data_IF_004043663860
#
_entry.id   IF_004043663860
#
_cell.length_a   1.000
_cell.length_b   1.000
_cell.length_c   1.000
_cell.angle_alpha   90.00
_cell.angle_beta   90.00
_cell.angle_gamma   90.00
#
_symmetry.space_group_name_H-M   'P 1'
#
loop_
_entity.id
_entity.type
_entity.pdbx_description
1 polymer ?
#
# COMPACT_ATOMS: atom_id res chain seq x y z
N UNK A 1 -1.30 -26.67 9.41
CA UNK A 1 -1.43 -26.17 7.88
C UNK A 1 -1.92 -24.88 7.80
N UNK A 2 -1.25 -24.19 6.97
CA UNK A 2 -1.96 -22.56 6.81
C UNK A 2 -3.15 -22.73 5.96
N UNK A 3 -4.29 -22.16 6.85
CA UNK A 3 -5.14 -22.35 6.15
C UNK A 3 -5.49 -21.52 4.89
N UNK A 4 -6.36 -22.24 4.04
CA UNK A 4 -5.97 -22.01 2.94
C UNK A 4 -6.98 -20.46 3.01
N UNK A 5 -6.77 -19.41 3.50
CA UNK A 5 -7.40 -18.33 3.55
C UNK A 5 -6.71 -17.63 1.99
N UNK A 6 -7.56 -16.56 1.40
CA UNK A 6 -7.50 -15.60 0.77
C UNK A 6 -6.44 -15.01 1.56
N UNK A 7 -5.14 -14.25 1.02
CA UNK A 7 -3.75 -13.69 1.00
C UNK A 7 -4.60 -12.41 1.93
N UNK A 8 -5.25 -11.64 3.38
CA UNK A 8 -5.30 -11.02 3.30
C UNK A 8 -4.87 -9.56 3.48
N UNK A 9 -4.66 -8.25 3.91
CA UNK A 9 -4.12 -7.50 4.25
C UNK A 9 -3.82 -7.60 6.03
N UNK A 10 -2.43 -7.29 6.51
CA UNK A 10 -2.22 -7.67 7.60
C UNK A 10 -2.58 -5.90 8.23
N UNK A 11 -3.22 -5.14 7.67
CA UNK A 11 -3.55 -3.82 7.95
C UNK A 11 -4.87 -3.88 8.64
N UNK A 12 -5.49 -5.65 8.32
CA UNK A 12 -6.59 -5.77 9.66
C UNK A 12 -6.21 -6.11 10.81
N UNK A 13 -5.21 -6.39 11.05
CA UNK A 13 -4.35 -6.62 12.75
C UNK A 13 -4.20 -5.00 13.21
N UNK A 14 -3.43 -4.09 12.16
CA UNK A 14 -3.65 -2.85 12.43
C UNK A 14 -4.76 -2.20 12.80
N UNK A 15 -5.79 -2.15 12.65
CA UNK A 15 -6.92 -1.61 12.29
C UNK A 15 -7.67 -1.96 13.56
N UNK A 16 -7.21 -3.35 14.50
CA UNK A 16 -7.80 -3.72 15.82
C UNK A 16 -7.15 -2.36 16.56
N UNK A 17 -5.97 -2.03 16.76
CA UNK A 17 -5.05 -1.09 16.95
C UNK A 17 -5.40 -0.30 16.91
N UNK A 18 -6.70 0.33 15.92
CA UNK A 18 -7.23 1.89 15.82
C UNK A 18 -6.34 2.33 15.18
N UNK A 19 -5.85 1.82 14.10
CA UNK A 19 -4.74 2.70 13.02
C UNK A 19 -5.55 1.81 11.78
N UNK A 20 -6.13 2.76 11.03
CA UNK A 20 -6.69 2.00 9.40
C UNK A 20 -6.95 3.44 8.51
N UNK A 21 -6.94 3.27 7.54
CA UNK A 21 -7.55 4.19 6.67
C UNK A 21 -9.34 4.46 6.76
N UNK A 22 -9.67 3.00 7.21
CA UNK A 22 -11.25 3.26 7.26
C UNK A 22 -11.39 3.57 8.37
N UNK A 23 -11.02 4.01 9.54
CA UNK A 23 -11.50 4.54 11.00
C UNK A 23 -11.52 6.02 10.38
N UNK A 24 -9.99 6.17 9.85
CA UNK A 24 -9.96 8.15 9.41
C UNK A 24 -11.29 8.19 8.69
N UNK A 25 -11.01 7.96 7.57
CA UNK A 25 -12.19 8.11 6.29
C UNK A 25 -13.10 8.60 6.58
N UNK A 26 -13.89 7.50 7.29
CA UNK A 26 -15.49 7.48 7.98
C UNK A 26 -15.05 8.85 9.05
N UNK A 27 -14.26 8.97 9.87
CA UNK A 27 -14.77 10.16 10.88
C UNK A 27 -14.80 11.67 9.93
N UNK A 28 -15.58 12.70 10.66
CA UNK A 28 -16.04 14.01 10.65
C UNK A 28 -14.87 14.81 9.76
N UNK A 29 -15.10 15.26 8.62
CA UNK A 29 -13.96 16.01 7.93
C UNK A 29 -13.16 17.30 8.71
N UNK A 30 -13.70 17.77 9.80
CA UNK A 30 -13.80 19.11 10.41
C UNK A 30 -12.87 18.37 11.60
N UNK A 31 -12.85 17.08 11.87
CA UNK A 31 -11.91 16.60 13.05
C UNK A 31 -10.48 16.52 12.99
N UNK A 32 -10.05 18.08 13.51
CA UNK A 32 -8.32 18.29 13.25
C UNK A 32 -7.86 17.47 14.22
N UNK A 33 -8.20 16.68 15.85
CA UNK A 33 -7.35 16.03 16.30
C UNK A 33 -7.47 14.72 15.81
N UNK A 34 -8.44 13.51 15.21
CA UNK A 34 -7.88 12.59 14.78
C UNK A 34 -7.03 12.87 13.65
N UNK A 35 -6.98 13.66 12.85
CA UNK A 35 -6.03 14.38 11.59
C UNK A 35 -4.76 14.36 11.91
N UNK A 36 -4.60 15.41 12.90
CA UNK A 36 -3.48 15.37 13.77
C UNK A 36 -2.81 14.11 14.33
N UNK A 37 -3.78 13.33 15.44
CA UNK A 37 -3.18 12.38 16.01
C UNK A 37 -2.80 11.12 14.90
N UNK A 38 -3.26 10.58 13.77
CA UNK A 38 -3.33 9.92 12.59
C UNK A 38 -1.63 10.46 11.52
N UNK A 39 -1.90 11.27 11.15
CA UNK A 39 -0.33 11.80 10.71
C UNK A 39 0.34 12.51 11.90
N UNK A 40 0.30 12.23 13.26
CA UNK A 40 1.27 13.01 13.73
C UNK A 40 2.26 11.62 13.73
N UNK A 41 3.87 12.56 14.08
CA UNK A 41 4.74 11.92 14.15
C UNK A 41 5.22 11.13 15.44
N UNK A 42 3.78 11.39 16.15
CA UNK A 42 3.22 10.40 17.33
C UNK A 42 3.44 9.06 17.80
N UNK A 43 4.12 8.51 18.61
CA UNK A 43 4.52 6.90 18.29
C UNK A 43 3.38 6.37 17.96
N UNK A 44 3.05 5.48 16.91
CA UNK A 44 2.30 4.73 16.58
C UNK A 44 2.94 3.17 16.47
N UNK A 45 3.85 3.23 17.73
CA UNK A 45 4.51 1.80 18.26
C UNK A 45 3.80 0.77 19.10
N UNK A 46 2.19 1.69 19.44
CA UNK A 46 1.46 0.77 19.96
C UNK A 46 0.81 -0.38 19.04
N UNK A 47 0.51 0.47 18.03
CA UNK A 47 -0.02 -0.43 16.90
C UNK A 47 1.27 -1.43 16.50
N UNK A 48 2.13 -1.20 15.77
CA UNK A 48 3.68 -1.82 15.36
C UNK A 48 3.88 -3.39 16.92
N UNK A 49 3.79 -2.87 17.96
CA UNK A 49 3.95 -3.83 18.98
C UNK A 49 2.37 -5.05 19.32
N UNK A 50 1.37 -4.32 19.13
CA UNK A 50 -0.01 -5.03 18.99
C UNK A 50 0.04 -5.99 17.76
N UNK A 51 0.38 -5.22 16.71
CA UNK A 51 0.97 -6.45 15.54
C UNK A 51 2.02 -7.56 15.76
N UNK A 52 3.25 -6.83 15.64
CA UNK A 52 4.31 -8.16 16.48
C UNK A 52 3.49 -8.82 17.65
N UNK A 53 2.92 -8.91 18.49
CA UNK A 53 2.31 -9.63 19.35
C UNK A 53 1.24 -10.42 18.55
N UNK A 54 0.47 -10.48 18.05
CA UNK A 54 -0.59 -10.65 16.83
C UNK A 54 0.30 -12.00 16.29
N UNK A 55 1.32 -11.35 15.34
CA UNK A 55 2.17 -12.47 14.67
C UNK A 55 2.45 -13.49 15.44
N UNK A 56 3.43 -13.01 16.85
CA UNK A 56 3.66 -14.11 17.69
C UNK A 56 2.75 -15.33 18.59
N UNK A 57 1.77 -14.44 18.32
CA UNK A 57 0.35 -15.55 18.64
C UNK A 57 0.08 -16.74 17.92
N UNK A 58 0.15 -15.81 16.79
CA UNK A 58 -0.12 -16.53 15.36
C UNK A 58 1.46 -17.85 15.32
N UNK A 59 2.13 -17.69 15.48
CA UNK A 59 3.84 -18.29 15.02
C UNK A 59 3.27 -19.52 16.50
N UNK A 60 3.16 -19.05 17.31
CA UNK A 60 2.27 -20.26 18.52
C UNK A 60 1.95 -21.74 17.94
N UNK A 61 0.94 -21.27 17.21
CA UNK A 61 0.16 -22.09 16.46
C UNK A 61 0.03 -22.70 15.22
N UNK A 62 1.07 -21.74 14.47
CA UNK A 62 1.10 -22.39 12.85
C UNK A 62 2.30 -21.55 12.20
N UNK A 63 3.54 -21.81 12.60
CA UNK A 63 4.29 -20.66 12.28
C UNK A 63 4.67 -21.04 10.72
N UNK A 64 5.34 -19.87 9.97
CA UNK A 64 5.44 -20.14 8.63
C UNK A 64 6.73 -21.00 8.46
N UNK A 65 6.97 -22.13 7.23
CA UNK A 65 8.02 -22.22 7.13
C UNK A 65 9.48 -21.52 7.07
N UNK A 66 9.29 -20.03 6.47
CA UNK A 66 10.34 -19.61 6.00
C UNK A 66 10.25 -18.10 6.71
N UNK A 67 9.25 -17.29 6.19
CA UNK A 67 8.99 -16.30 6.81
C UNK A 67 7.32 -15.47 6.81
N UNK A 68 7.03 -14.81 7.24
CA UNK A 68 5.79 -13.77 7.38
C UNK A 68 5.58 -12.97 6.02
N UNK A 69 4.96 -13.19 4.80
CA UNK A 69 4.85 -12.16 3.96
C UNK A 69 3.59 -11.04 4.13
N UNK A 70 3.96 -10.14 4.35
CA UNK A 70 2.29 -8.95 4.84
C UNK A 70 2.77 -7.72 3.60
N UNK A 71 1.72 -7.08 3.98
CA UNK A 71 1.10 -6.41 3.06
C UNK A 71 -0.11 -5.07 3.30
N UNK A 72 0.54 -4.35 3.88
CA UNK A 72 -0.74 -2.84 4.15
C UNK A 72 0.13 -1.82 3.31
N UNK A 73 -1.09 -1.01 2.68
CA UNK A 73 -0.37 0.40 2.28
C UNK A 73 -0.29 1.54 3.08
N UNK A 74 -1.07 1.02 4.32
CA UNK A 74 -1.30 1.96 5.39
C UNK A 74 0.29 2.22 6.11
N UNK A 75 1.52 0.74 6.12
CA UNK A 75 2.77 0.93 6.29
C UNK A 75 3.63 2.21 5.67
N UNK A 76 3.64 2.30 4.62
CA UNK A 76 4.29 3.73 3.83
C UNK A 76 4.05 4.78 4.86
N UNK A 77 3.12 4.89 5.53
CA UNK A 77 2.98 6.26 6.55
C UNK A 77 4.02 5.92 8.04
N UNK A 78 4.23 4.84 8.03
CA UNK A 78 5.05 4.50 9.40
C UNK A 78 6.16 3.30 9.18
N UNK A 79 6.88 3.95 8.39
CA UNK A 79 7.31 2.48 7.71
C UNK A 79 9.26 2.89 8.88
N UNK A 80 9.55 3.78 9.70
CA UNK A 80 10.48 3.90 10.49
C UNK A 80 9.78 3.45 11.45
N UNK A 81 9.17 3.57 11.97
CA UNK A 81 7.84 2.43 12.93
C UNK A 81 8.29 0.79 12.96
N UNK A 82 7.77 0.48 11.69
CA UNK A 82 7.35 -0.75 11.34
C UNK A 82 9.21 -1.33 11.55
N UNK A 83 10.08 -0.55 11.06
CA UNK A 83 11.88 -1.19 11.02
C UNK A 83 12.62 -1.17 12.41
N UNK A 84 11.80 -0.39 13.47
CA UNK A 84 11.97 -0.25 14.76
C UNK A 84 11.54 -1.63 15.55
N UNK A 85 10.37 -2.07 15.29
CA UNK A 85 9.40 -3.39 15.46
C UNK A 85 10.01 -4.81 14.58
N UNK A 86 10.55 -4.43 13.37
CA UNK A 86 11.14 -5.30 12.45
C UNK A 86 12.45 -5.14 11.62
N UNK A 87 13.49 -5.01 12.21
CA UNK A 87 14.55 -4.35 12.50
C UNK A 87 15.25 -5.54 11.04
N UNK A 88 14.85 -6.45 10.81
CA UNK A 88 15.53 -7.62 9.86
C UNK A 88 14.32 -8.05 9.17
N UNK A 89 13.13 -6.38 8.52
CA UNK A 89 12.30 -6.98 7.89
C UNK A 89 12.98 -6.35 6.26
N UNK A 90 12.51 -7.32 5.22
CA UNK A 90 12.78 -7.22 4.19
C UNK A 90 11.67 -6.65 3.30
N UNK A 91 12.02 -4.77 3.18
CA UNK A 91 10.90 -4.33 2.80
C UNK A 91 11.22 -4.33 0.81
N UNK A 92 9.62 -4.80 0.55
CA UNK A 92 9.13 -4.56 -0.69
C UNK A 92 8.45 -3.68 -1.30
N UNK A 93 8.80 -2.56 -2.20
CA UNK A 93 8.32 -1.53 -2.60
C UNK A 93 7.58 -1.67 -3.94
N UNK A 94 6.07 -1.76 -3.95
CA UNK A 94 5.99 -1.46 -5.57
C UNK A 94 5.50 -0.23 -6.01
N UNK A 95 5.73 -0.02 -7.47
CA UNK A 95 5.62 1.49 -7.86
C UNK A 95 5.07 1.24 -9.24
N UNK A 96 3.80 2.66 -9.32
CA UNK A 96 3.14 2.46 -10.70
C UNK A 96 3.48 4.41 -10.99
N UNK A 97 2.93 4.35 -12.07
CA UNK A 97 2.60 5.82 -12.57
C UNK A 97 1.62 6.45 -11.48
N UNK A 98 1.63 7.78 -11.15
CA UNK A 98 0.50 8.11 -10.15
C UNK A 98 -0.93 8.71 -10.71
N UNK A 99 -0.72 9.23 -11.98
CA UNK A 99 -1.32 9.37 -12.86
C UNK A 99 -2.97 8.08 -12.76
N UNK A 100 -2.22 7.29 -12.66
CA UNK A 100 -3.33 5.32 -12.65
C UNK A 100 -3.40 5.35 -10.91
N UNK A 101 -2.82 5.79 -10.32
CA UNK A 101 -2.82 4.90 -8.89
C UNK A 101 -3.86 6.18 -8.14
N UNK A 102 -3.24 6.98 -8.09
CA UNK A 102 -4.26 8.19 -7.35
C UNK A 102 -5.84 8.32 -7.88
N UNK A 103 -6.54 8.24 -9.14
CA UNK A 103 -7.65 8.20 -9.10
C UNK A 103 -8.02 6.54 -8.92
N UNK A 104 -7.33 5.85 -8.60
CA UNK A 104 -7.81 4.34 -8.15
C UNK A 104 -8.09 4.10 -6.63
N UNK A 105 -7.15 5.15 -6.36
CA UNK A 105 -6.69 5.12 -4.55
C UNK A 105 -8.62 6.18 -4.17
N UNK A 106 -8.38 7.23 -4.47
CA UNK A 106 -9.78 7.87 -4.25
C UNK A 106 -11.08 7.31 -4.48
N UNK A 107 -11.56 6.55 -6.03
CA UNK A 107 -12.52 5.51 -6.02
C UNK A 107 -12.43 4.34 -5.49
N UNK A 108 -11.67 3.95 -4.68
CA UNK A 108 -12.04 2.61 -3.83
C UNK A 108 -12.57 3.11 -2.75
N UNK A 109 -11.76 4.31 -2.21
CA UNK A 109 -11.68 4.65 -0.45
C UNK A 109 -13.48 5.65 -1.01
N UNK A 110 -14.03 5.97 -1.45
CA UNK A 110 -14.88 6.75 -2.06
C UNK A 110 -16.04 5.73 -2.05
N UNK A 111 -16.04 4.96 -3.12
CA UNK A 111 -16.62 3.80 -2.47
C UNK A 111 -16.54 3.16 -1.38
N UNK A 112 -15.84 2.54 -0.50
CA UNK A 112 -15.73 2.31 0.79
C UNK A 112 -16.79 3.22 1.64
N UNK A 113 -16.35 4.53 1.27
CA UNK A 113 -17.24 5.48 2.43
C UNK A 113 -18.73 5.47 2.27
N UNK A 114 -18.98 5.41 1.12
CA UNK A 114 -20.27 5.41 0.49
C UNK A 114 -21.17 4.33 0.92
N UNK A 115 -20.49 3.09 1.57
CA UNK A 115 -21.64 1.75 2.01
C UNK A 115 -21.99 2.40 3.59
N UNK A 116 -21.10 3.15 4.07
CA UNK A 116 -21.43 3.67 5.66
C UNK A 116 -21.77 5.07 5.81
N UNK A 117 -21.72 6.03 4.91
CA UNK A 117 -22.38 7.03 4.68
C UNK A 117 -23.46 7.26 4.39
N UNK A 118 -24.24 8.18 4.85
CA UNK A 118 -26.04 8.05 3.74
C UNK A 118 -25.57 9.30 2.75
N UNK A 119 -25.86 9.03 1.61
CA UNK A 119 -25.66 9.83 0.42
C UNK A 119 -26.61 10.47 0.25
N UNK A 120 -27.02 11.70 0.65
CA UNK A 120 -27.72 12.81 0.01
C UNK A 120 -26.89 13.32 -0.63
N UNK A 121 -25.69 13.01 -1.03
CA UNK A 121 -24.78 14.27 -1.50
C UNK A 121 -24.16 13.62 -3.13
N UNK A 122 -25.59 12.86 -3.61
CA UNK A 122 -25.35 12.57 -5.11
C UNK A 122 -25.50 13.32 -6.10
N UNK A 123 -25.68 14.31 -5.38
CA UNK A 123 -25.80 15.99 -6.45
C UNK A 123 -24.25 16.80 -6.76
N UNK A 124 -23.38 16.49 -5.69
CA UNK A 124 -21.97 17.31 -5.63
C UNK A 124 -21.15 16.57 -6.21
N UNK A 125 -20.43 17.05 -7.57
CA UNK A 125 -19.51 16.42 -8.08
C UNK A 125 -18.55 16.25 -7.10
N UNK A 126 -17.91 14.83 -7.45
CA UNK A 126 -16.77 14.20 -6.75
C UNK A 126 -15.67 15.34 -6.32
N UNK A 127 -14.93 16.00 -7.63
CA UNK A 127 -13.88 16.74 -7.40
C UNK A 127 -14.47 18.06 -6.25
N UNK A 128 -15.66 17.92 -5.97
CA UNK A 128 -15.91 19.27 -5.14
C UNK A 128 -16.12 19.23 -3.76
N UNK A 129 -16.28 17.51 -3.48
CA UNK A 129 -16.44 16.93 -1.93
C UNK A 129 -15.45 17.15 -1.04
N UNK A 130 -15.97 17.27 0.32
CA UNK A 130 -14.61 17.78 1.36
C UNK A 130 -13.80 16.18 1.45
N UNK A 131 -14.46 15.13 1.33
CA UNK A 131 -13.99 13.88 1.17
C UNK A 131 -12.88 13.79 0.29
N UNK A 132 -13.48 13.95 -1.36
CA UNK A 132 -12.14 14.06 -2.09
C UNK A 132 -10.84 14.57 -1.99
N UNK A 133 -11.57 16.14 -1.61
CA UNK A 133 -10.30 16.43 -0.94
C UNK A 133 -8.97 15.87 0.27
N UNK A 134 -9.91 15.33 1.29
CA UNK A 134 -8.97 14.63 2.00
C UNK A 134 -8.31 13.41 1.70
N UNK A 135 -9.00 12.55 0.52
CA UNK A 135 -8.32 11.42 0.06
C UNK A 135 -6.72 11.85 -0.94
N UNK A 136 -7.21 13.05 -1.35
CA UNK A 136 -6.07 13.80 -1.86
C UNK A 136 -4.73 14.14 -1.19
N UNK A 137 -5.34 14.68 0.13
CA UNK A 137 -3.73 15.04 0.83
C UNK A 137 -3.53 13.89 1.81
N UNK A 138 -4.72 13.09 2.12
CA UNK A 138 -3.72 11.39 2.51
C UNK A 138 -3.11 10.90 1.47
N UNK A 139 -3.33 10.94 0.01
CA UNK A 139 -2.52 10.17 -1.01
C UNK A 139 -1.02 11.13 -1.00
N UNK A 140 -1.31 12.50 -1.13
CA UNK A 140 0.05 13.53 -1.05
C UNK A 140 1.05 13.21 0.06
N UNK A 141 0.38 13.09 1.45
CA UNK A 141 0.97 12.41 2.70
C UNK A 141 1.90 11.27 2.66
N UNK A 142 0.88 10.50 2.16
CA UNK A 142 1.60 9.15 1.56
C UNK A 142 3.33 9.36 1.20
N UNK A 143 2.85 9.93 -0.29
CA UNK A 143 4.01 10.22 -1.16
C UNK A 143 5.18 10.45 -0.56
N UNK A 144 4.42 11.67 0.11
CA UNK A 144 5.95 12.41 1.12
C UNK A 144 6.51 11.76 1.79
N UNK A 145 5.90 11.27 2.44
CA UNK A 145 6.08 10.33 3.74
C UNK A 145 7.38 8.94 3.07
N UNK A 146 7.28 8.02 2.04
CA UNK A 146 7.82 7.10 1.31
C UNK A 146 9.46 8.23 0.85
N UNK A 147 9.19 8.72 0.14
CA UNK A 147 10.46 9.80 -0.49
C UNK A 147 11.30 9.99 0.72
N UNK A 148 10.52 10.89 2.25
CA UNK A 148 11.40 10.99 3.00
C UNK A 148 12.02 9.80 3.48
N UNK A 149 11.07 8.54 3.68
CA UNK A 149 11.91 7.41 4.15
C UNK A 149 13.23 7.06 3.41
N UNK A 150 12.48 6.95 2.09
CA UNK A 150 13.78 6.01 0.85
C UNK A 150 15.25 6.92 0.84
N UNK A 151 15.17 8.73 1.41
CA UNK A 151 16.26 9.83 1.43
C UNK A 151 17.51 9.06 2.56
N UNK A 152 15.81 9.03 3.85
CA UNK A 152 16.68 8.53 5.24
C UNK A 152 17.40 7.01 5.04
N UNK A 153 17.26 6.10 4.28
CA UNK A 153 17.18 4.97 4.43
C UNK A 153 17.80 3.97 2.73
N UNK A 154 18.96 5.32 2.91
CA UNK A 154 19.74 4.55 1.64
C UNK A 154 20.62 3.36 1.54
N UNK A 155 20.91 2.88 2.35
CA UNK A 155 21.56 2.00 3.40
C UNK A 155 20.57 0.78 3.65
N UNK A 156 19.09 0.74 3.81
CA UNK A 156 18.26 -0.41 4.30
C UNK A 156 18.61 -1.03 2.52
N UNK A 157 18.38 -2.66 2.87
CA UNK A 157 17.96 -3.21 2.16
C UNK A 157 16.55 -2.98 1.49
N UNK A 158 16.22 -2.45 0.04
CA UNK A 158 14.79 -2.28 0.13
C UNK A 158 14.76 -2.82 -1.71
N UNK A 159 14.18 -3.46 -1.91
CA UNK A 159 13.39 -3.94 -3.50
C UNK A 159 12.63 -2.75 -3.99
N UNK A 160 12.43 -2.48 -5.02
CA UNK A 160 11.56 -1.64 -5.70
C UNK A 160 11.15 -3.06 -6.92
N UNK A 161 10.06 -2.61 -6.90
CA UNK A 161 8.93 -3.54 -8.11
C UNK A 161 8.26 -2.25 -9.00
N UNK A 162 8.59 -2.14 -9.94
CA UNK A 162 7.67 -1.75 -11.18
C UNK A 162 6.46 -2.70 -11.16
N UNK A 163 5.25 -1.98 -11.56
CA UNK A 163 4.17 -2.38 -12.21
C UNK A 163 4.37 -3.85 -13.05
N UNK A 164 4.91 -2.26 -14.09
CA UNK A 164 5.26 -2.92 -15.46
C UNK A 164 5.98 -4.67 -15.26
N UNK A 165 6.99 -4.49 -14.78
CA UNK A 165 7.65 -5.64 -14.67
C UNK A 165 7.21 -6.49 -14.34
N UNK A 166 6.31 -6.94 -12.84
CA UNK A 166 5.85 -7.58 -12.22
C UNK A 166 4.38 -8.07 -13.09
N UNK A 167 3.94 -7.18 -14.17
CA UNK A 167 3.13 -7.36 -15.00
C UNK A 167 3.27 -8.02 -16.27
N UNK A 168 4.76 -7.85 -16.89
CA UNK A 168 5.23 -8.60 -18.22
C UNK A 168 6.20 -9.57 -17.66
N UNK A 169 6.53 -9.79 -16.34
CA UNK A 169 7.80 -10.76 -16.55
C UNK A 169 7.36 -11.04 -14.78
N UNK A 170 6.29 -11.77 -14.38
CA UNK A 170 6.10 -12.05 -12.90
C UNK A 170 7.03 -12.89 -12.35
N UNK A 171 7.31 -14.05 -12.92
CA UNK A 171 8.24 -15.12 -12.25
C UNK A 171 10.16 -14.31 -12.19
N UNK A 172 10.46 -13.45 -13.29
CA UNK A 172 11.84 -12.96 -13.39
C UNK A 172 11.95 -11.96 -12.21
N UNK A 173 10.47 -10.92 -11.74
CA UNK A 173 11.10 -10.24 -11.05
C UNK A 173 11.02 -10.97 -9.81
N UNK A 174 9.76 -12.01 -9.52
CA UNK A 174 10.10 -12.05 -8.01
C UNK A 174 11.36 -13.16 -8.07
N UNK A 175 12.04 -13.55 -8.82
CA UNK A 175 13.62 -14.18 -8.72
C UNK A 175 14.10 -13.17 -8.47
N UNK A 176 14.71 -12.04 -9.15
CA UNK A 176 15.66 -10.63 -8.76
C UNK A 176 14.89 -10.08 -7.12
N UNK A 177 13.57 -10.37 -7.05
CA UNK A 177 13.45 -10.11 -5.31
C UNK A 177 13.97 -10.99 -4.81
N UNK A 178 13.87 -12.48 -4.84
CA UNK A 178 14.60 -13.69 -3.70
C UNK A 178 16.19 -13.66 -3.53
N UNK A 179 16.71 -13.17 -4.81
CA UNK A 179 18.27 -12.93 -5.30
C UNK A 179 18.54 -11.86 -4.41
N UNK A 180 18.28 -10.70 -4.49
CA UNK A 180 18.30 -9.59 -3.51
C UNK A 180 18.30 -9.54 -2.02
N UNK A 181 17.53 -10.52 -1.68
CA UNK A 181 17.04 -10.88 0.10
C UNK A 181 18.20 -12.09 -0.01
N UNK A 182 18.60 -13.41 -0.99
CA UNK A 182 19.04 -13.99 -0.38
C UNK A 182 18.27 -15.35 -0.07
N UNK A 183 17.26 -15.31 -0.18
CA UNK A 183 16.18 -16.08 -0.27
C UNK A 183 16.44 -17.13 -1.10
N UNK A 184 15.88 -18.80 -1.00
CA UNK A 184 16.26 -19.93 -1.32
C UNK A 184 15.59 -20.19 -2.99
N UNK A 185 15.67 -19.97 -3.65
CA UNK A 185 14.59 -20.31 -4.80
C UNK A 185 14.72 -21.89 -5.27
N UNK A 186 13.66 -22.70 -5.16
CA UNK A 186 13.30 -23.85 -5.65
C UNK A 186 12.42 -24.12 -6.94
N UNK A 187 12.98 -25.23 -7.86
CA UNK A 187 12.23 -25.46 -9.19
C UNK A 187 10.78 -25.31 -9.07
N UNK A 188 10.36 -26.52 -7.70
CA UNK A 188 8.73 -26.73 -7.20
C UNK A 188 8.02 -24.91 -6.69
N UNK A 189 8.75 -24.26 -6.23
CA UNK A 189 8.38 -23.13 -6.32
C UNK A 189 7.74 -22.11 -7.52
N UNK A 190 8.84 -22.30 -8.23
CA UNK A 190 8.64 -22.06 -9.49
C UNK A 190 7.59 -22.62 -9.92
N UNK A 191 7.57 -23.81 -10.18
CA UNK A 191 5.91 -24.79 -10.67
C UNK A 191 4.87 -24.23 -10.29
N UNK A 192 4.68 -24.12 -8.98
CA UNK A 192 3.80 -23.87 -8.38
C UNK A 192 3.46 -22.68 -8.72
N UNK A 193 4.14 -21.32 -8.53
CA UNK A 193 4.10 -20.04 -9.74
C UNK A 193 3.45 -20.07 -10.52
N UNK A 194 3.61 -20.77 -11.55
CA UNK A 194 3.56 -21.01 -13.26
C UNK A 194 1.90 -21.33 -12.90
N UNK A 195 1.63 -22.86 -12.31
CA UNK A 195 0.28 -23.00 -12.39
C UNK A 195 -0.28 -22.01 -11.68
N UNK A 196 0.14 -21.01 -10.93
CA UNK A 196 -0.87 -19.95 -10.24
C UNK A 196 -1.37 -18.84 -11.00
N UNK A 197 -0.35 -18.18 -11.60
CA UNK A 197 -0.27 -17.58 -12.89
C UNK A 197 -1.05 -17.81 -13.82
N UNK A 198 -1.21 -19.28 -14.28
CA UNK A 198 -2.02 -20.26 -15.32
C UNK A 198 -3.56 -19.85 -14.91
N UNK A 199 -3.91 -20.00 -13.54
CA UNK A 199 -5.19 -20.15 -12.87
C UNK A 199 -5.93 -18.74 -13.00
N UNK A 200 -4.90 -17.53 -12.70
CA UNK A 200 -5.15 -16.28 -12.53
C UNK A 200 -4.44 -15.54 -13.35
N UNK A 201 -5.15 -15.42 -14.72
CA UNK A 201 -4.67 -14.53 -15.77
C UNK A 201 -5.14 -13.24 -15.07
N UNK A 202 -3.82 -12.07 -15.76
CA UNK A 202 -4.41 -10.82 -15.37
C UNK A 202 -5.50 -9.94 -16.12
N UNK A 203 -6.14 -8.92 -15.25
CA UNK A 203 -7.52 -8.55 -16.45
C UNK A 203 -8.88 -8.71 -15.70
N UNK A 204 -8.87 -9.99 -14.67
CA UNK A 204 -9.84 -10.33 -14.13
C UNK A 204 -10.70 -9.16 -13.38
N UNK A 205 -10.67 -8.40 -13.10
CA UNK A 205 -11.10 -7.01 -12.52
C UNK A 205 -11.15 -5.73 -13.57
N UNK A 206 -10.79 -6.05 -14.95
CA UNK A 206 -11.03 -5.06 -15.68
C UNK A 206 -9.90 -4.22 -15.77
N UNK A 207 -9.94 -3.31 -16.78
CA UNK A 207 -9.23 -2.07 -16.95
C UNK A 207 -10.18 -1.03 -16.75
N UNK A 208 -9.83 -0.55 -15.26
CA UNK A 208 -11.21 1.12 -15.51
C UNK A 208 -10.26 1.79 -15.70
N UNK A 209 -10.75 2.00 -16.61
CA UNK A 209 -10.07 3.66 -17.24
C UNK A 209 -10.49 4.73 -16.71
N UNK A 210 -10.07 5.31 -15.44
CA UNK A 210 -10.50 6.41 -14.65
C UNK A 210 -9.99 7.69 -15.12
N UNK A 211 -11.42 8.31 -15.07
CA UNK A 211 -11.09 9.71 -15.46
C UNK A 211 -10.28 10.61 -14.63
N UNK A 212 -9.33 11.31 -14.57
CA UNK A 212 -9.01 11.99 -14.25
C UNK A 212 -10.12 13.05 -13.83
N UNK A 213 -10.89 13.70 -14.31
CA UNK A 213 -11.37 14.58 -14.62
C UNK A 213 -12.57 14.48 -13.78
N UNK A 214 -13.10 13.24 -13.26
CA UNK A 214 -13.99 12.95 -12.47
C UNK A 214 -13.59 13.61 -10.89
N UNK A 215 -12.25 13.63 -10.48
CA UNK A 215 -11.83 14.41 -9.16
C UNK A 215 -11.43 15.63 -9.48
N UNK A 216 -11.43 16.33 -10.15
CA UNK A 216 -11.02 17.86 -10.74
C UNK A 216 -9.45 17.51 -10.72
N UNK A 217 -8.77 16.29 -11.35
CA UNK A 217 -7.22 16.19 -11.11
C UNK A 217 -7.08 16.48 -13.19
N UNK A 218 -6.06 16.88 -13.34
CA UNK A 218 -5.57 16.70 -14.98
C UNK A 218 -3.92 16.11 -14.99
N UNK A 219 -3.49 15.24 -16.11
CA UNK A 219 -2.53 14.69 -16.09
C UNK A 219 -0.74 15.22 -15.57
N UNK A 220 -0.83 16.79 -16.21
CA UNK A 220 -0.36 17.69 -15.95
C UNK A 220 0.17 18.09 -14.37
N UNK A 221 -0.92 18.49 -13.78
CA UNK A 221 -0.78 18.61 -12.16
C UNK A 221 -0.40 17.29 -11.52
N UNK A 222 -0.66 16.31 -11.77
CA UNK A 222 -0.28 14.95 -11.00
C UNK A 222 1.28 14.66 -11.31
N UNK A 223 1.88 14.80 -12.19
CA UNK A 223 3.13 14.79 -12.75
C UNK A 223 3.83 15.56 -12.48
N UNK A 224 3.40 16.99 -11.93
CA UNK A 224 3.95 18.09 -11.54
C UNK A 224 3.96 18.29 -10.01
N UNK A 225 3.00 17.60 -9.79
CA UNK A 225 3.32 17.38 -7.84
C UNK A 225 3.92 16.18 -7.29
N UNK A 226 4.01 15.45 -8.20
CA UNK A 226 4.71 14.31 -7.94
C UNK A 226 5.91 13.80 -8.59
N UNK A 227 6.51 14.89 -9.43
CA UNK A 227 8.12 14.59 -10.11
C UNK A 227 8.60 14.17 -8.96
N UNK A 228 9.11 14.36 -8.35
CA UNK A 228 10.40 13.94 -7.10
C UNK A 228 9.87 12.41 -7.26
N UNK A 229 8.61 11.76 -6.56
CA UNK A 229 8.43 10.20 -7.23
C UNK A 229 8.59 9.52 -8.00
N UNK A 230 8.60 10.51 -9.17
CA UNK A 230 8.67 10.10 -10.50
C UNK A 230 10.22 9.50 -10.83
N UNK A 231 10.92 10.63 -10.27
CA UNK A 231 12.57 10.94 -10.89
C UNK A 231 13.07 10.08 -9.64
N UNK A 232 12.60 9.65 -8.72
CA UNK A 232 13.38 8.83 -7.53
C UNK A 232 13.00 7.53 -8.03
N UNK A 233 11.73 7.06 -8.51
CA UNK A 233 11.33 5.76 -8.87
C UNK A 233 10.89 5.41 -10.46
N UNK A 234 10.68 5.92 -11.24
CA UNK A 234 9.83 5.86 -12.72
C UNK A 234 11.47 6.36 -13.81
N UNK A 235 11.72 7.04 -13.52
CA UNK A 235 12.80 7.89 -14.39
C UNK A 235 14.35 7.28 -14.71
N UNK A 236 13.96 5.99 -14.07
CA UNK A 236 15.54 5.19 -13.99
C UNK A 236 15.45 4.13 -15.05
N UNK A 237 14.17 4.03 -16.28
CA UNK A 237 13.89 3.28 -17.44
C UNK A 237 13.49 4.16 -18.58
N UNK A 238 14.39 5.42 -18.92
CA UNK A 238 14.58 5.93 -20.40
C UNK A 238 15.97 5.41 -20.52
#
# INVERSE_FOLDING_TARGET
SHPQHSHEEDGLILCQAGLSFSQFLLAPNDDTELTMWFFGETNKNFAYEYHKMFLQMLNSVDEPRSHWLLKAPIHVLFLDTLLHYYPSASLVMTHRQLDEVLPSFVRLFSVFMSIYLNNNRAEIPADKTADTKRLIQTFDTLVHRLIKFRRAHQHNAIFDIHYNDLVERPIDTVRHLYDHFGFQWSNEFEQEMIVWLEKNPQGKQGRNMYRLEEFGLTRDEIEQNYNEYNNMFLELRK
#
